data_IF_572511030390
#
_entry.id   IF_572511030390
#
_cell.length_a   1.000
_cell.length_b   1.000
_cell.length_c   1.000
_cell.angle_alpha   90.00
_cell.angle_beta   90.00
_cell.angle_gamma   90.00
#
_symmetry.space_group_name_H-M   'P 1'
#
loop_
_entity.id
_entity.type
_entity.pdbx_description
1 polymer ?
#
# COMPACT_ATOMS: atom_id res chain seq x y z
N UNK A 1 -47.31 -25.95 -9.50
CA UNK A 1 -46.39 -26.88 -9.42
C UNK A 1 -46.35 -25.50 -8.28
N UNK A 2 -46.63 -25.89 -6.74
CA UNK A 2 -46.18 -24.84 -5.53
C UNK A 2 -44.34 -24.90 -4.68
N UNK A 3 -44.33 -24.18 -5.62
CA UNK A 3 -42.56 -23.82 -5.02
C UNK A 3 -42.50 -23.78 -3.41
N UNK A 4 -42.28 -24.79 -3.21
CA UNK A 4 -42.12 -24.98 -1.85
C UNK A 4 -41.21 -24.28 -1.30
N UNK A 5 -41.33 -22.70 -0.73
CA UNK A 5 -40.95 -22.12 0.40
C UNK A 5 -39.93 -22.50 1.31
N UNK A 6 -38.66 -22.45 0.68
CA UNK A 6 -37.73 -23.30 1.76
C UNK A 6 -37.45 -22.08 2.83
N UNK A 7 -38.26 -21.87 3.86
CA UNK A 7 -38.28 -21.03 5.07
C UNK A 7 -37.32 -21.72 5.81
N UNK A 8 -36.28 -20.82 5.64
CA UNK A 8 -34.73 -20.93 6.57
C UNK A 8 -35.03 -20.63 7.84
N UNK A 9 -35.82 -20.89 9.21
CA UNK A 9 -35.58 -20.83 10.19
C UNK A 9 -33.94 -20.68 11.17
N UNK A 10 -34.42 -19.40 11.19
CA UNK A 10 -32.63 -18.96 11.64
C UNK A 10 -32.51 -18.77 13.17
N UNK A 11 -31.84 -19.60 13.88
CA UNK A 11 -31.98 -19.77 15.09
C UNK A 11 -31.00 -18.44 15.92
N UNK A 12 -30.08 -17.76 15.01
CA UNK A 12 -29.50 -16.72 15.36
C UNK A 12 -29.82 -15.15 14.80
N UNK A 13 -29.66 -13.95 15.09
CA UNK A 13 -29.54 -12.69 14.61
C UNK A 13 -28.16 -12.64 13.48
N UNK A 14 -27.00 -13.33 14.13
CA UNK A 14 -26.04 -13.43 13.67
C UNK A 14 -25.95 -14.37 12.23
N UNK A 15 -26.75 -15.56 12.28
CA UNK A 15 -27.28 -16.38 10.72
C UNK A 15 -27.65 -15.64 10.20
N UNK A 16 -28.88 -14.73 10.11
CA UNK A 16 -29.81 -14.24 9.92
C UNK A 16 -29.11 -12.98 8.95
N UNK A 17 -28.24 -12.19 9.49
CA UNK A 17 -27.42 -11.27 9.11
C UNK A 17 -26.07 -12.17 7.88
N UNK A 18 -25.36 -13.18 8.44
CA UNK A 18 -24.49 -14.01 7.54
C UNK A 18 -25.67 -14.16 5.88
N UNK A 19 -26.90 -15.05 6.49
CA UNK A 19 -27.47 -14.90 4.85
C UNK A 19 -28.00 -14.21 4.06
N UNK A 20 -28.82 -12.69 4.86
CA UNK A 20 -28.55 -10.73 4.10
C UNK A 20 -27.63 -11.29 3.23
N UNK A 21 -26.21 -10.78 4.25
CA UNK A 21 -24.82 -10.68 2.86
C UNK A 21 -24.45 -11.70 1.90
N UNK A 22 -25.05 -13.13 2.00
CA UNK A 22 -25.16 -13.81 1.15
C UNK A 22 -25.72 -13.48 -0.04
N UNK A 23 -27.20 -13.16 -0.04
CA UNK A 23 -27.76 -13.10 -1.11
C UNK A 23 -27.73 -11.85 -1.63
N UNK A 24 -26.81 -10.37 -0.71
CA UNK A 24 -26.68 -9.40 -1.37
C UNK A 24 -25.65 -9.36 -2.44
N UNK A 25 -24.95 -10.51 -1.94
CA UNK A 25 -23.53 -10.71 -2.48
C UNK A 25 -23.75 -11.42 -3.55
N UNK A 26 -25.06 -11.58 -4.02
CA UNK A 26 -25.48 -12.76 -5.40
C UNK A 26 -24.43 -14.35 -4.93
N UNK A 27 -25.03 -15.29 -3.37
CA UNK A 27 -24.28 -16.03 -3.19
C UNK A 27 -22.93 -16.32 -2.86
N UNK A 28 -22.02 -15.39 -3.01
CA UNK A 28 -20.41 -15.36 -2.90
C UNK A 28 -20.24 -14.56 -1.40
N UNK A 29 -19.51 -15.30 -0.94
CA UNK A 29 -18.94 -14.42 0.31
C UNK A 29 -17.08 -15.05 0.43
N UNK A 30 -16.72 -13.72 1.25
CA UNK A 30 -15.18 -13.76 1.41
C UNK A 30 -15.24 -13.31 2.76
N UNK A 31 -14.91 -15.17 3.13
CA UNK A 31 -14.97 -15.20 5.19
C UNK A 31 -14.35 -13.93 6.11
N UNK A 32 -13.23 -13.60 5.67
CA UNK A 32 -12.84 -12.43 5.79
C UNK A 32 -13.82 -11.18 6.39
N UNK A 33 -14.09 -10.85 5.08
CA UNK A 33 -14.76 -9.48 4.59
C UNK A 33 -16.37 -9.19 5.49
N UNK A 34 -16.52 -10.40 5.14
CA UNK A 34 -17.50 -11.37 6.50
C UNK A 34 -18.09 -10.97 7.46
N UNK A 35 -16.84 -11.54 8.15
CA UNK A 35 -16.25 -11.47 9.75
C UNK A 35 -16.32 -10.20 10.06
N UNK A 36 -15.52 -9.40 9.06
CA UNK A 36 -14.97 -7.65 9.59
C UNK A 36 -16.41 -7.03 9.58
N UNK A 37 -17.33 -7.06 8.33
CA UNK A 37 -18.30 -6.23 8.55
C UNK A 37 -19.58 -6.75 9.28
N UNK A 38 -19.49 -7.96 9.58
CA UNK A 38 -21.06 -8.44 10.26
C UNK A 38 -20.25 -8.86 11.71
N UNK A 39 -19.55 -8.64 12.17
CA UNK A 39 -18.41 -8.89 13.72
C UNK A 39 -18.88 -10.42 13.98
N UNK A 40 -18.70 -11.05 13.16
CA UNK A 40 -19.03 -12.66 13.24
C UNK A 40 -17.88 -13.12 13.28
N UNK A 41 -17.52 -14.65 13.87
CA UNK A 41 -16.30 -15.35 13.83
C UNK A 41 -16.53 -16.53 11.89
N UNK A 42 -15.17 -16.81 12.11
CA UNK A 42 -15.33 -17.59 10.61
C UNK A 42 -15.86 -18.94 10.97
N UNK A 43 -16.20 -19.46 12.17
CA UNK A 43 -16.98 -20.82 12.85
C UNK A 43 -18.11 -20.35 12.51
N UNK A 44 -18.97 -19.53 12.58
CA UNK A 44 -20.40 -19.27 12.52
C UNK A 44 -20.55 -18.50 10.71
N UNK A 45 -19.66 -18.16 10.12
CA UNK A 45 -19.66 -18.06 8.65
C UNK A 45 -19.72 -19.29 7.88
N UNK A 46 -18.76 -20.31 8.17
CA UNK A 46 -18.76 -21.66 7.67
C UNK A 46 -20.15 -22.12 8.12
N UNK A 47 -19.92 -22.14 9.01
CA UNK A 47 -21.48 -23.02 9.64
C UNK A 47 -23.10 -22.73 9.00
N UNK A 48 -22.76 -21.35 8.39
CA UNK A 48 -24.29 -20.92 7.92
C UNK A 48 -23.99 -21.44 6.38
N UNK A 49 -22.77 -21.19 5.62
CA UNK A 49 -22.34 -22.30 4.90
C UNK A 49 -23.05 -23.37 4.07
N UNK A 50 -22.27 -24.20 5.19
CA UNK A 50 -22.50 -25.25 5.37
C UNK A 50 -24.47 -25.82 5.50
N UNK A 51 -24.80 -25.21 5.88
CA UNK A 51 -26.27 -24.92 6.23
C UNK A 51 -27.10 -24.68 4.62
N UNK A 52 -26.96 -23.19 4.43
CA UNK A 52 -27.18 -23.20 2.97
C UNK A 52 -26.78 -23.93 1.75
N UNK A 53 -25.87 -24.80 1.11
CA UNK A 53 -25.32 -25.40 0.77
C UNK A 53 -27.06 -27.09 1.12
N UNK A 54 -26.33 -27.52 2.40
CA UNK A 54 -27.45 -28.83 2.76
C UNK A 54 -28.47 -28.51 2.39
N UNK A 55 -29.53 -26.78 2.00
CA UNK A 55 -30.80 -26.57 1.55
C UNK A 55 -31.02 -26.65 -0.23
N UNK A 56 -29.51 -26.62 -0.46
CA UNK A 56 -29.59 -26.62 -2.08
C UNK A 56 -28.97 -25.27 -2.61
N UNK A 57 -28.75 -24.32 -2.00
CA UNK A 57 -28.17 -22.77 -2.32
C UNK A 57 -26.84 -23.00 -2.60
N UNK A 58 -26.30 -22.77 -3.73
CA UNK A 58 -24.79 -22.49 -4.49
C UNK A 58 -24.29 -21.43 -3.90
N UNK A 59 -24.02 -21.91 -2.71
CA UNK A 59 -22.94 -20.49 -1.98
C UNK A 59 -21.55 -20.94 -2.29
N UNK A 60 -21.10 -19.75 -3.08
CA UNK A 60 -19.59 -19.95 -3.29
C UNK A 60 -18.40 -19.23 -2.13
N UNK A 61 -17.78 -19.34 -1.64
CA UNK A 61 -16.75 -19.01 -1.38
C UNK A 61 -15.25 -18.46 -1.68
N UNK A 62 -15.49 -17.52 -1.60
CA UNK A 62 -14.18 -16.61 -2.41
C UNK A 62 -13.15 -16.66 -1.46
N UNK A 63 -12.47 -18.03 -1.70
CA UNK A 63 -10.97 -17.31 -1.11
C UNK A 63 -9.93 -16.88 -1.92
N UNK A 64 -9.89 -14.98 -1.17
CA UNK A 64 -8.94 -14.44 -2.24
C UNK A 64 -7.52 -14.57 -0.52
N UNK A 65 -6.66 -15.35 -1.01
CA UNK A 65 -5.35 -15.58 -0.74
C UNK A 65 -5.12 -14.26 -0.32
N UNK A 66 -4.22 -14.00 0.45
CA UNK A 66 -3.95 -12.57 0.58
C UNK A 66 -3.17 -12.63 -0.33
N UNK A 67 -1.66 -13.18 -0.13
CA UNK A 67 -0.55 -13.57 -1.10
C UNK A 67 -1.77 -13.36 -2.88
N UNK A 68 -2.87 -13.15 -3.13
CA UNK A 68 -3.02 -13.59 -4.27
C UNK A 68 -3.60 -11.79 -4.82
N UNK A 69 -3.70 -11.31 -3.61
CA UNK A 69 -4.23 -9.61 -3.40
C UNK A 69 -3.17 -8.79 -3.51
N UNK A 70 -1.85 -9.33 -2.44
CA UNK A 70 -0.56 -8.91 -2.54
C UNK A 70 -0.11 -8.54 -4.23
N UNK A 71 -0.10 -9.77 -5.22
CA UNK A 71 0.57 -9.93 -5.94
C UNK A 71 -0.52 -9.46 -7.38
N UNK A 72 -1.65 -9.02 -6.85
CA UNK A 72 -2.56 -8.18 -7.61
C UNK A 72 -1.72 -6.81 -7.71
N UNK A 73 -1.95 -6.31 -6.23
CA UNK A 73 -1.29 -4.72 -5.78
C UNK A 73 0.18 -4.83 -6.30
N UNK A 74 1.21 -5.78 -6.25
CA UNK A 74 2.21 -5.48 -6.99
C UNK A 74 2.19 -5.89 -8.77
N UNK A 75 1.57 -6.13 -8.90
CA UNK A 75 1.85 -5.88 -10.63
C UNK A 75 1.34 -5.17 -10.64
N UNK A 76 0.06 -4.33 -10.60
CA UNK A 76 -0.20 -3.21 -10.93
C UNK A 76 0.34 -1.92 -10.49
N UNK A 77 1.36 -1.92 -9.46
CA UNK A 77 2.77 -1.15 -8.54
C UNK A 77 3.64 -1.12 -9.84
N UNK A 78 4.02 -2.21 -10.44
CA UNK A 78 5.05 -2.97 -11.47
C UNK A 78 4.75 -2.36 -13.14
N UNK A 79 3.19 -2.29 -13.35
CA UNK A 79 2.75 -1.75 -14.37
C UNK A 79 2.49 0.29 -14.25
N UNK A 80 2.09 0.50 -13.42
CA UNK A 80 2.06 1.65 -12.90
C UNK A 80 3.51 2.73 -12.94
N UNK A 81 4.64 2.14 -12.96
CA UNK A 81 5.86 2.05 -12.88
C UNK A 81 6.44 2.10 -13.92
N UNK A 82 5.90 1.82 -15.43
CA UNK A 82 6.25 1.15 -16.43
C UNK A 82 7.53 0.31 -16.34
N UNK A 83 7.04 -0.63 -15.56
CA UNK A 83 8.19 -2.15 -15.24
C UNK A 83 9.32 -1.40 -14.93
N UNK A 84 9.44 -0.35 -14.67
CA UNK A 84 11.06 -0.26 -14.23
C UNK A 84 10.64 0.26 -12.39
N UNK A 85 11.53 -0.59 -11.38
CA UNK A 85 10.95 -0.59 -9.82
C UNK A 85 12.69 -0.65 -9.38
N UNK A 86 12.27 0.19 -8.33
CA UNK A 86 13.74 0.12 -7.50
C UNK A 86 12.97 -1.05 -6.37
N UNK A 87 13.54 -1.60 -5.80
CA UNK A 87 13.39 -3.16 -4.79
C UNK A 87 13.11 -2.23 -3.37
N UNK A 88 13.89 -1.31 -2.91
CA UNK A 88 13.35 -0.81 -1.70
C UNK A 88 12.47 0.59 -1.46
N UNK A 89 12.04 0.64 -2.71
CA UNK A 89 10.75 1.80 -2.90
C UNK A 89 9.10 0.62 -3.19
N UNK A 90 9.29 -0.81 -3.92
CA UNK A 90 8.67 -1.25 -4.03
C UNK A 90 8.37 -1.93 -3.07
N UNK A 91 9.44 -2.74 -1.91
CA UNK A 91 9.37 -3.03 -0.56
C UNK A 91 8.56 -2.12 0.16
N UNK A 92 8.14 -1.11 0.42
CA UNK A 92 7.78 -0.10 1.25
C UNK A 92 6.60 0.01 0.81
N UNK A 93 6.19 0.37 -0.64
CA UNK A 93 5.16 0.92 -0.63
C UNK A 93 3.94 -0.09 -0.70
N UNK A 94 4.66 -1.28 -1.01
CA UNK A 94 3.65 -2.52 -0.88
C UNK A 94 3.62 -3.64 0.23
N UNK A 95 4.41 -2.98 1.51
CA UNK A 95 4.56 -3.48 2.30
C UNK A 95 4.85 -5.08 2.66
N UNK A 96 5.84 -5.50 1.60
CA UNK A 96 6.14 -6.81 1.77
C UNK A 96 7.80 -6.64 1.74
N UNK A 97 8.39 -7.82 2.37
CA UNK A 97 9.54 -8.44 2.58
C UNK A 97 10.23 -8.60 1.07
N UNK A 98 11.63 -8.22 1.21
CA UNK A 98 12.35 -8.55 -0.42
C UNK A 98 12.30 -9.65 -0.81
N UNK A 99 12.45 -10.54 0.47
CA UNK A 99 12.20 -11.89 -0.54
C UNK A 99 10.80 -12.12 -1.17
N UNK A 100 9.62 -11.96 -0.46
CA UNK A 100 8.26 -11.77 -1.21
C UNK A 100 8.10 -11.11 -2.37
N UNK A 101 9.13 -10.44 -2.51
CA UNK A 101 9.07 -9.43 -3.71
C UNK A 101 10.12 -9.91 -5.03
N UNK A 102 11.12 -10.56 -4.34
CA UNK A 102 11.31 -11.12 -5.56
C UNK A 102 11.22 -12.26 -6.23
N UNK A 103 10.15 -13.28 -5.32
CA UNK A 103 9.42 -14.07 -5.76
C UNK A 103 8.65 -13.55 -6.16
N UNK A 104 8.04 -12.82 -6.36
CA UNK A 104 6.62 -12.06 -7.20
C UNK A 104 7.43 -11.72 -8.64
N UNK A 105 8.77 -11.01 -8.40
CA UNK A 105 9.36 -10.32 -9.65
C UNK A 105 9.50 -12.12 -10.47
N UNK A 106 10.39 -13.17 -10.13
CA UNK A 106 10.57 -14.18 -10.56
C UNK A 106 9.31 -14.76 -11.46
N UNK A 107 8.36 -14.88 -10.81
CA UNK A 107 6.52 -15.19 -11.40
C UNK A 107 6.26 -14.07 -12.38
N UNK A 108 6.54 -12.83 -12.15
CA UNK A 108 6.43 -12.11 -13.28
C UNK A 108 6.93 -12.28 -14.59
N UNK A 109 8.57 -12.11 -14.34
CA UNK A 109 9.52 -12.86 -15.18
C UNK A 109 9.16 -13.56 -15.89
N UNK A 110 9.07 -15.46 -15.45
CA UNK A 110 8.33 -16.35 -16.00
C UNK A 110 7.30 -16.47 -16.71
N UNK A 111 6.31 -15.41 -16.44
CA UNK A 111 5.14 -14.93 -17.00
C UNK A 111 5.16 -13.78 -18.44
N UNK A 112 6.10 -13.62 -18.68
CA UNK A 112 6.89 -12.56 -19.79
C UNK A 112 6.51 -11.06 -19.55
N UNK A 113 6.64 -10.85 -17.91
CA UNK A 113 6.54 -9.27 -17.79
C UNK A 113 8.32 -8.47 -17.78
N UNK A 114 8.54 -8.34 -18.99
CA UNK A 114 10.15 -7.02 -18.76
C UNK A 114 10.03 -6.32 -17.23
N UNK A 115 10.58 -7.02 -16.37
CA UNK A 115 10.76 -5.98 -15.36
C UNK A 115 12.14 -5.65 -15.78
N UNK A 116 12.52 -4.15 -15.22
CA UNK A 116 13.46 -3.84 -15.24
C UNK A 116 14.33 -3.00 -13.57
N UNK A 117 14.64 -3.52 -13.10
CA UNK A 117 15.33 -3.29 -11.75
C UNK A 117 16.26 -1.90 -11.82
N UNK A 118 15.95 -1.01 -11.01
CA UNK A 118 16.65 0.02 -11.12
C UNK A 118 17.55 -0.19 -9.27
N UNK A 119 18.88 0.12 -9.87
CA UNK A 119 19.64 -0.12 -8.44
C UNK A 119 19.69 1.52 -7.54
N UNK A 120 20.10 1.07 -6.44
CA UNK A 120 19.77 2.67 -5.71
C UNK A 120 20.93 3.78 -5.96
N UNK A 121 22.26 2.98 -6.63
CA UNK A 121 23.26 3.93 -7.57
C UNK A 121 22.58 4.48 -8.36
N UNK A 122 21.38 4.06 -9.28
CA UNK A 122 21.03 4.61 -10.18
C UNK A 122 19.72 5.84 -9.90
N UNK A 123 19.32 5.40 -8.96
CA UNK A 123 18.28 6.57 -8.16
C UNK A 123 19.10 7.87 -7.76
N UNK A 124 20.61 7.48 -8.21
CA UNK A 124 21.52 9.11 -8.37
C UNK A 124 21.21 9.75 -9.73
N UNK A 125 20.35 8.98 -10.82
CA UNK A 125 21.05 9.63 -12.07
C UNK A 125 19.23 9.52 -12.55
N UNK A 126 18.25 9.06 -11.89
CA UNK A 126 17.20 9.52 -12.63
C UNK A 126 16.99 11.23 -12.13
N UNK A 127 16.30 11.64 -13.86
CA UNK A 127 15.64 12.90 -13.65
C UNK A 127 14.68 13.13 -12.88
N UNK A 128 14.69 13.97 -11.37
CA UNK A 128 13.76 14.03 -10.39
C UNK A 128 12.41 14.31 -11.26
N UNK A 129 11.12 13.81 -10.80
CA UNK A 129 10.05 14.25 -11.73
C UNK A 129 9.59 15.82 -11.52
N UNK A 130 9.09 15.98 -12.35
CA UNK A 130 8.38 17.52 -12.41
C UNK A 130 7.46 17.67 -11.38
N UNK A 131 6.68 16.52 -10.92
CA UNK A 131 6.32 16.79 -9.33
C UNK A 131 6.76 16.93 -8.24
N UNK A 132 8.47 16.31 -8.46
CA UNK A 132 8.46 16.24 -6.85
C UNK A 132 9.65 17.62 -6.81
N UNK A 133 10.18 18.06 -8.08
CA UNK A 133 10.75 19.44 -8.26
C UNK A 133 9.52 20.57 -7.42
N UNK A 134 8.08 20.57 -8.21
CA UNK A 134 7.13 21.15 -7.68
C UNK A 134 6.64 20.95 -6.14
N UNK A 135 6.97 19.92 -5.39
CA UNK A 135 6.38 19.61 -4.30
C UNK A 135 7.32 20.41 -3.57
N UNK A 136 8.67 20.09 -3.79
CA UNK A 136 9.66 20.39 -2.83
C UNK A 136 9.60 22.08 -3.24
N UNK A 137 9.31 22.95 -4.35
CA UNK A 137 9.26 24.45 -4.42
C UNK A 137 7.49 24.74 -3.11
N UNK A 138 7.04 24.11 -3.32
CA UNK A 138 5.51 24.43 -2.78
C UNK A 138 5.95 24.54 -1.25
N UNK A 139 6.48 23.17 -0.75
CA UNK A 139 6.92 22.78 0.24
C UNK A 139 8.16 24.03 1.07
N UNK A 140 8.70 24.68 0.16
CA UNK A 140 9.54 26.03 0.49
C UNK A 140 8.80 27.40 0.85
N UNK A 141 7.58 27.31 -0.69
CA UNK A 141 6.75 28.43 0.11
C UNK A 141 5.91 28.42 0.88
N UNK A 142 5.35 26.58 1.41
CA UNK A 142 4.45 26.72 3.13
C UNK A 142 5.48 27.09 3.78
N UNK A 143 6.95 26.97 4.30
CA UNK A 143 7.48 27.43 4.66
C UNK A 143 7.98 28.64 4.99
N UNK A 144 7.66 29.63 4.50
CA UNK A 144 7.85 31.06 4.20
C UNK A 144 9.32 31.20 3.53
N UNK A 145 10.26 30.42 2.74
CA UNK A 145 11.41 30.30 2.13
C UNK A 145 12.40 29.94 3.36
N UNK A 146 12.01 29.65 4.37
CA UNK A 146 12.89 29.35 5.74
C UNK A 146 12.45 27.95 6.25
N UNK A 147 13.84 27.07 5.78
CA UNK A 147 13.22 25.13 5.92
C UNK A 147 14.60 24.55 6.50
N UNK A 148 13.69 23.52 7.43
CA UNK A 148 15.23 22.68 8.20
C UNK A 148 15.79 21.80 7.11
N UNK A 149 16.58 21.70 6.42
CA UNK A 149 16.88 20.55 5.80
C UNK A 149 16.85 19.09 6.67
N UNK A 150 16.54 18.85 7.84
CA UNK A 150 16.44 17.70 7.85
C UNK A 150 14.89 17.57 7.87
N UNK A 151 14.13 18.59 8.22
CA UNK A 151 12.58 18.05 8.43
C UNK A 151 12.15 17.76 6.56
N UNK A 152 12.37 18.73 6.19
CA UNK A 152 11.98 18.79 4.32
C UNK A 152 12.61 17.19 4.11
N UNK A 153 14.05 16.82 4.53
CA UNK A 153 14.17 14.63 3.88
C UNK A 153 13.57 14.33 4.48
N UNK A 154 12.67 14.16 5.48
CA UNK A 154 11.83 13.11 6.12
C UNK A 154 10.63 14.05 5.50
N UNK A 155 9.61 15.27 5.69
CA UNK A 155 8.86 15.22 4.93
C UNK A 155 8.45 14.91 3.43
N UNK A 156 9.28 15.42 2.77
CA UNK A 156 9.59 14.45 1.13
C UNK A 156 10.29 13.48 0.93
N UNK A 157 10.39 12.85 1.83
CA UNK A 157 10.84 11.87 1.45
C UNK A 157 12.51 11.42 0.51
N UNK A 158 13.18 12.68 0.66
CA UNK A 158 14.33 13.14 0.21
C UNK A 158 15.59 12.55 0.43
N UNK A 159 16.54 11.66 -0.01
CA UNK A 159 18.32 12.01 0.29
C UNK A 159 18.28 13.52 0.55
N UNK A 160 20.13 13.54 1.52
CA UNK A 160 20.88 14.78 1.38
C UNK A 160 21.15 14.94 0.15
N UNK A 161 21.80 14.42 -0.68
CA UNK A 161 22.06 14.48 -2.11
C UNK A 161 20.74 15.55 -3.01
N UNK A 162 19.57 14.45 -3.01
CA UNK A 162 18.21 15.44 -4.06
C UNK A 162 18.42 16.82 -3.08
N UNK A 163 18.25 16.63 -1.84
CA UNK A 163 17.91 18.01 -0.85
C UNK A 163 19.11 19.37 -1.16
N UNK A 164 20.16 18.55 -1.21
CA UNK A 164 21.12 19.32 -1.65
C UNK A 164 21.19 19.90 -3.07
N UNK A 165 20.70 19.33 -4.16
CA UNK A 165 20.59 19.58 -5.37
C UNK A 165 19.56 20.29 -5.50
N UNK A 166 18.82 20.03 -5.23
CA UNK A 166 16.87 20.88 -5.14
C UNK A 166 17.26 22.43 -4.92
N UNK A 167 17.80 23.07 -3.75
CA UNK A 167 18.28 24.00 -2.80
C UNK A 167 19.54 24.69 -3.97
N UNK A 168 20.19 23.68 -4.42
CA UNK A 168 21.04 24.05 -5.57
C UNK A 168 20.54 24.91 -6.57
N UNK A 169 19.57 24.15 -7.19
CA UNK A 169 18.53 24.15 -8.56
C UNK A 169 18.11 25.72 -7.81
N UNK A 170 17.10 25.62 -7.19
CA UNK A 170 16.19 26.81 -6.78
C UNK A 170 17.06 28.42 -6.29
N UNK A 171 18.05 28.22 -5.93
CA UNK A 171 19.11 29.48 -5.32
C UNK A 171 19.48 29.57 -6.67
N UNK A 172 19.59 28.94 -7.99
CA UNK A 172 20.57 29.41 -9.41
C UNK A 172 19.24 30.43 -9.85
N UNK A 173 17.82 29.34 -9.65
CA UNK A 173 16.86 29.98 -10.24
C UNK A 173 16.52 31.87 -9.04
N UNK A 174 17.23 31.99 -8.78
CA UNK A 174 17.14 33.59 -7.98
C UNK A 174 16.25 33.46 -6.88
N UNK A 175 15.65 31.96 -6.09
CA UNK A 175 14.91 32.19 -5.08
C UNK A 175 15.93 31.62 -4.05
N UNK A 176 15.72 32.76 -2.97
CA UNK A 176 16.29 32.96 -1.89
C UNK A 176 16.24 32.04 -0.95
N UNK A 177 16.79 30.78 -0.23
CA UNK A 177 16.17 29.96 0.95
C UNK A 177 17.25 29.67 1.84
N UNK A 178 16.56 30.40 2.94
CA UNK A 178 17.18 30.41 4.30
C UNK A 178 17.22 28.62 4.91
N UNK A 179 18.52 28.43 5.18
CA UNK A 179 18.38 26.98 5.58
C UNK A 179 18.48 27.23 7.07
N UNK A 180 17.48 26.74 7.79
CA UNK A 180 17.46 26.75 8.92
C UNK A 180 18.33 25.20 10.22
N UNK A 181 19.56 25.47 10.31
CA UNK A 181 20.34 24.14 10.76
C UNK A 181 20.12 24.41 12.29
N UNK A 182 19.84 23.52 12.56
CA UNK A 182 19.75 23.34 14.16
C UNK A 182 21.45 22.69 14.72
N UNK A 183 21.85 23.41 15.39
CA UNK A 183 22.95 23.82 15.78
C UNK A 183 23.09 22.94 16.92
N UNK A 184 24.13 21.65 16.36
CA UNK A 184 24.31 20.76 17.60
C UNK A 184 24.62 21.20 18.68
N UNK A 185 23.85 21.21 19.97
CA UNK A 185 24.53 20.91 20.98
C UNK A 185 25.78 20.28 21.56
N UNK A 186 27.24 21.48 21.41
CA UNK A 186 28.38 20.88 21.44
C UNK A 186 28.02 20.35 23.28
N UNK A 187 27.90 19.37 23.28
CA UNK A 187 28.42 18.53 24.89
C UNK A 187 29.54 18.88 25.43
N UNK A 188 30.80 19.48 25.34
CA UNK A 188 31.89 20.14 25.94
C UNK A 188 31.20 20.65 27.06
N UNK A 189 32.25 19.98 28.40
CA UNK A 189 32.40 19.86 29.85
C UNK A 189 32.37 18.44 30.53
N UNK A 190 33.35 17.81 30.43
CA UNK A 190 34.23 16.91 31.88
C UNK A 190 34.97 18.29 32.32
N UNK A 191 34.81 18.87 33.59
CA UNK A 191 35.72 19.29 34.35
C UNK A 191 36.74 17.96 34.84
N UNK A 192 38.00 18.37 34.87
CA UNK A 192 39.09 17.52 35.45
C UNK A 192 39.14 17.23 36.83
#
# INVERSE_FOLDING_TARGET
MKKKSNKINFKSNSSRAIYNYVLENNYKITVKQACDELAVTPSQVYSLIGLLRKKGMNVRVIRKSVERQIYREARQYIEEHNCEISIAKACRDLNVSREQLNNMIHKFRKNGMQISIIQASDIIKLPLNKNTEEAVYQYIVDHNYSISSRQMRTDLSLTKQQTKSFLQKFRRKGIEITVVESKKRNSDAQPQ
#
